data_IF_647805358257
#
_entry.id   IF_647805358257
#
_cell.length_a   1.000
_cell.length_b   1.000
_cell.length_c   1.000
_cell.angle_alpha   90.00
_cell.angle_beta   90.00
_cell.angle_gamma   90.00
#
_symmetry.space_group_name_H-M   'P 1'
#
loop_
_entity.id
_entity.type
_entity.pdbx_description
1 polymer ?
#
# COMPACT_ATOMS: atom_id res chain seq x y z
N UNK A 1 6.16 12.18 -15.96
CA UNK A 1 7.15 11.18 -15.35
C UNK A 1 6.14 10.53 -14.33
N UNK A 2 6.82 8.89 -14.96
CA UNK A 2 6.05 7.42 -14.52
C UNK A 2 6.55 7.62 -13.48
N UNK A 3 5.70 7.27 -12.45
CA UNK A 3 5.62 7.56 -10.94
C UNK A 3 6.06 6.08 -10.60
N UNK A 4 7.28 5.40 -9.74
CA UNK A 4 7.15 3.73 -9.48
C UNK A 4 6.06 3.17 -8.62
N UNK A 5 5.36 2.40 -9.08
CA UNK A 5 4.70 1.46 -8.20
C UNK A 5 5.35 0.19 -7.98
N UNK A 6 5.32 -0.19 -6.28
CA UNK A 6 5.42 -1.91 -6.39
C UNK A 6 4.53 -2.38 -5.01
N UNK A 7 3.98 -3.41 -5.01
CA UNK A 7 2.79 -3.88 -4.27
C UNK A 7 3.49 -4.82 -3.76
N UNK A 8 3.27 -4.96 -2.00
CA UNK A 8 3.74 -5.67 -1.24
C UNK A 8 2.64 -6.71 -0.73
N UNK A 9 2.78 -8.02 -1.15
CA UNK A 9 1.81 -8.86 -0.75
C UNK A 9 2.48 -9.83 0.33
N UNK A 10 4.13 -10.23 0.79
CA UNK A 10 4.50 -10.37 2.01
C UNK A 10 5.73 -9.81 2.33
N UNK A 11 6.78 -9.83 3.38
CA UNK A 11 7.80 -9.28 3.98
C UNK A 11 8.90 -9.71 3.33
N UNK A 12 9.11 -10.93 2.03
CA UNK A 12 10.12 -10.92 1.13
C UNK A 12 10.02 -9.55 0.05
N UNK A 13 8.82 -9.17 -0.22
CA UNK A 13 8.83 -8.60 -1.44
C UNK A 13 9.01 -6.96 -0.76
N UNK A 14 9.89 -6.36 0.39
CA UNK A 14 10.49 -5.67 0.50
C UNK A 14 11.89 -5.47 0.50
N UNK A 15 12.43 -6.26 -0.13
CA UNK A 15 13.49 -6.96 -1.03
C UNK A 15 13.67 -6.04 -2.69
N UNK A 16 12.36 -5.96 -3.02
CA UNK A 16 12.31 -5.37 -4.30
C UNK A 16 11.88 -4.09 -4.55
N UNK A 17 11.83 -3.21 -3.15
CA UNK A 17 12.10 -1.87 -2.97
C UNK A 17 13.64 -1.58 -3.61
N UNK A 18 13.16 -0.52 -4.84
CA UNK A 18 14.16 0.31 -5.23
C UNK A 18 13.96 1.88 -4.91
N UNK A 19 14.92 2.77 -4.65
CA UNK A 19 14.87 4.08 -4.62
C UNK A 19 14.00 5.01 -5.81
N UNK A 20 13.75 4.24 -6.67
CA UNK A 20 12.52 4.59 -7.98
C UNK A 20 11.41 4.79 -7.40
N UNK A 21 11.05 3.93 -6.70
CA UNK A 21 9.77 3.36 -6.19
C UNK A 21 9.08 4.51 -5.25
N UNK A 22 7.99 5.34 -5.11
CA UNK A 22 7.84 6.22 -4.80
C UNK A 22 6.19 5.91 -4.22
N UNK A 23 5.63 5.08 -4.73
CA UNK A 23 4.23 4.46 -4.31
C UNK A 23 4.24 3.16 -3.69
N UNK A 24 3.70 2.82 -2.15
CA UNK A 24 3.68 1.11 -2.00
C UNK A 24 1.99 1.13 -2.16
N UNK A 25 2.00 -0.37 -2.67
CA UNK A 25 0.58 -0.74 -2.41
C UNK A 25 0.98 -2.31 -1.47
N UNK A 26 0.15 -1.83 0.16
CA UNK A 26 0.02 -3.15 0.93
C UNK A 26 -1.11 -3.74 0.57
N UNK A 27 -1.06 -5.21 -0.05
CA UNK A 27 -2.31 -6.06 -0.38
C UNK A 27 -2.82 -6.74 0.49
N UNK A 28 -2.09 -7.24 2.12
CA UNK A 28 -2.42 -8.65 2.72
C UNK A 28 -2.22 -7.88 4.17
N UNK A 29 -1.07 -6.94 4.83
CA UNK A 29 -1.45 -6.37 5.99
C UNK A 29 -0.33 -5.48 6.08
N UNK A 30 -0.73 -4.38 7.00
CA UNK A 30 0.57 -3.13 7.19
C UNK A 30 0.67 -3.22 8.72
N UNK A 31 1.49 -2.73 9.82
CA UNK A 31 2.64 -2.73 10.88
C UNK A 31 3.35 -2.08 10.46
N UNK A 32 3.38 -1.34 12.09
CA UNK A 32 4.53 -0.24 11.90
C UNK A 32 5.96 -0.95 11.77
N UNK A 33 5.86 -2.42 11.76
CA UNK A 33 7.86 -2.88 11.95
C UNK A 33 8.13 -3.26 10.87
N UNK A 34 6.76 -3.37 9.49
CA UNK A 34 6.60 -3.36 8.30
C UNK A 34 6.87 -2.15 7.38
N UNK A 35 6.49 -1.03 7.75
CA UNK A 35 6.63 0.74 7.73
C UNK A 35 7.98 0.49 7.90
N UNK A 36 8.65 0.95 8.95
CA UNK A 36 10.24 0.91 9.23
C UNK A 36 10.98 0.44 8.59
N UNK A 37 10.89 -1.34 8.19
CA UNK A 37 11.20 -1.64 6.98
C UNK A 37 11.63 -1.16 5.87
N UNK A 38 10.56 -1.15 5.56
CA UNK A 38 10.18 0.21 3.87
C UNK A 38 10.58 1.00 3.80
N UNK A 39 10.91 2.15 5.05
CA UNK A 39 11.76 3.21 4.88
C UNK A 39 12.90 3.02 5.26
N UNK A 40 13.26 2.49 5.99
CA UNK A 40 15.07 1.64 5.81
C UNK A 40 15.63 1.49 4.01
N UNK A 41 14.63 0.90 3.97
CA UNK A 41 15.36 0.68 2.22
C UNK A 41 15.10 1.81 1.22
N UNK A 42 13.91 2.79 1.24
CA UNK A 42 13.48 3.79 0.41
C UNK A 42 12.90 5.31 1.76
N UNK A 43 13.97 6.36 1.58
CA UNK A 43 12.74 7.31 2.47
C UNK A 43 12.23 7.99 1.36
N UNK A 44 11.95 7.98 0.50
CA UNK A 44 11.62 8.42 -0.75
C UNK A 44 10.21 8.27 -1.37
N UNK A 45 9.73 7.43 -0.25
CA UNK A 45 8.37 7.00 -0.16
C UNK A 45 7.28 8.12 0.18
N UNK A 46 6.32 8.55 -1.28
CA UNK A 46 5.75 9.61 -1.08
C UNK A 46 4.49 8.92 -0.51
N UNK A 47 3.89 8.04 -0.58
CA UNK A 47 2.24 7.62 -0.52
C UNK A 47 2.74 6.11 -0.28
N UNK A 48 1.39 5.42 1.07
CA UNK A 48 1.35 4.12 0.52
C UNK A 48 -0.52 3.78 0.67
N UNK A 49 -0.55 3.02 -0.14
CA UNK A 49 -1.89 2.58 -0.20
C UNK A 49 -2.60 1.02 0.18
N UNK A 50 -3.44 1.07 0.62
CA UNK A 50 -3.59 -0.18 1.17
C UNK A 50 -5.51 -0.30 0.59
N UNK A 51 -5.74 -1.99 0.87
CA UNK A 51 -7.26 -1.82 0.94
C UNK A 51 -8.04 -2.09 1.98
N UNK A 52 -9.24 -1.91 1.86
CA UNK A 52 -9.97 -1.46 2.93
C UNK A 52 -9.81 -2.56 3.91
N UNK A 53 -9.46 -3.85 3.24
CA UNK A 53 -10.24 -5.15 4.23
C UNK A 53 -8.40 -4.70 5.25
N UNK A 54 -7.28 -4.62 4.36
CA UNK A 54 -6.27 -4.41 5.38
C UNK A 54 -6.11 -2.82 6.42
N UNK A 55 -7.14 -2.00 5.72
CA UNK A 55 -6.86 -0.96 6.64
C UNK A 55 -7.84 -1.40 8.03
N UNK A 56 -9.03 -1.80 8.04
CA UNK A 56 -9.91 -2.39 9.06
C UNK A 56 -9.09 -3.37 9.92
N UNK A 57 -8.25 -4.33 9.67
CA UNK A 57 -7.77 -5.01 10.03
C UNK A 57 -6.34 -4.49 10.82
N UNK A 58 -5.82 -3.34 10.63
CA UNK A 58 -4.76 -2.85 10.64
C UNK A 58 -4.79 -2.09 12.47
N UNK A 59 -3.83 -2.02 13.14
CA UNK A 59 -4.14 -0.98 14.68
C UNK A 59 -4.06 0.15 14.01
N UNK A 60 -4.80 1.06 14.68
CA UNK A 60 -4.48 2.63 13.91
C UNK A 60 -3.39 3.56 14.60
N UNK A 61 -2.40 2.92 14.98
CA UNK A 61 -1.03 3.18 15.10
C UNK A 61 -0.43 3.38 14.14
N UNK A 62 -0.51 1.83 13.41
CA UNK A 62 0.40 2.06 11.77
C UNK A 62 0.07 3.64 11.09
N UNK A 63 -1.56 3.74 11.09
CA UNK A 63 -1.09 4.99 9.74
C UNK A 63 -1.08 6.22 10.55
N UNK A 64 -1.31 6.61 12.04
CA UNK A 64 -0.46 7.76 12.72
C UNK A 64 1.10 7.77 12.56
N UNK A 65 1.82 6.26 12.63
CA UNK A 65 2.96 6.34 12.39
C UNK A 65 3.31 6.56 10.95
N UNK A 66 2.59 6.06 9.94
CA UNK A 66 3.25 6.54 8.43
C UNK A 66 2.72 8.19 8.26
N UNK A 67 1.40 8.90 8.77
CA UNK A 67 1.14 9.97 8.61
C UNK A 67 2.22 11.16 9.57
N UNK A 68 2.63 10.68 10.66
CA UNK A 68 4.34 11.55 11.05
C UNK A 68 5.38 11.43 10.21
N UNK A 69 5.30 10.68 9.11
CA UNK A 69 6.48 10.47 8.79
C UNK A 69 6.03 11.19 7.18
N UNK A 70 5.42 11.96 6.72
CA UNK A 70 4.87 12.84 5.71
C UNK A 70 4.79 12.08 4.58
N UNK A 71 4.29 10.73 4.85
CA UNK A 71 4.14 9.79 3.56
C UNK A 71 2.32 9.65 3.71
N UNK A 72 1.71 9.97 2.70
CA UNK A 72 -0.01 10.23 2.12
C UNK A 72 -0.60 8.56 2.35
N UNK A 73 -1.43 8.32 3.19
CA UNK A 73 -1.76 7.10 3.15
C UNK A 73 -3.43 7.38 2.55
N UNK A 74 -3.55 5.99 1.46
CA UNK A 74 -4.84 6.25 0.57
C UNK A 74 -5.18 4.43 0.88
N UNK A 75 -6.46 4.77 0.94
CA UNK A 75 -7.52 3.18 1.12
C UNK A 75 -8.02 3.06 0.05
N UNK A 76 -7.74 2.21 -0.89
CA UNK A 76 -8.64 1.88 -2.16
C UNK A 76 -9.77 0.72 -1.28
N UNK A 77 -11.02 1.71 -1.81
CA UNK A 77 -11.95 1.03 -1.49
C UNK A 77 -12.74 -0.12 -2.88
N UNK A 78 -11.76 -0.73 -3.57
CA UNK A 78 -12.05 -1.78 -4.30
C UNK A 78 -12.29 -3.44 -3.44
N UNK A 79 -13.16 -3.49 -3.63
CA UNK A 79 -13.39 -4.65 -2.62
C UNK A 79 -13.07 -6.07 -3.19
N UNK A 80 -12.72 -7.10 -2.39
CA UNK A 80 -12.02 -8.24 -3.08
C UNK A 80 -12.86 -8.96 -3.65
N UNK A 81 -13.61 -8.72 -4.86
CA UNK A 81 -14.41 -9.61 -5.55
C UNK A 81 -13.88 -9.30 -6.77
N UNK A 82 -13.94 -10.53 -7.69
CA UNK A 82 -13.78 -10.53 -9.31
C UNK A 82 -14.82 -9.19 -9.83
N UNK A 83 -14.22 -8.91 -11.18
CA UNK A 83 -15.46 -7.63 -11.83
C UNK A 83 -16.90 -8.54 -11.95
N UNK A 84 -17.72 -7.78 -11.77
CA UNK A 84 -19.11 -8.30 -12.00
C UNK A 84 -19.30 -8.44 -13.40
N UNK A 85 -19.46 -9.74 -14.42
CA UNK A 85 -19.81 -9.70 -15.52
C UNK A 85 -20.47 -9.30 -15.92
N UNK A 86 -21.62 -8.71 -15.24
CA UNK A 86 -22.55 -7.63 -15.94
C UNK A 86 -22.15 -6.11 -15.57
N UNK A 87 -21.51 -5.57 -15.49
CA UNK A 87 -20.57 -5.01 -16.06
C UNK A 87 -19.93 -4.24 -16.89
N UNK A 88 -20.36 -5.27 -17.89
CA UNK A 88 -19.53 -5.60 -19.23
C UNK A 88 -20.79 -5.26 -20.23
N UNK A 89 -22.11 -5.45 -20.08
CA UNK A 89 -23.19 -5.59 -21.21
C UNK A 89 -23.87 -3.93 -20.72
N UNK A 90 -22.91 -3.37 -21.36
CA UNK A 90 -23.82 -2.10 -21.89
C UNK A 90 -24.00 -1.93 -23.54
N UNK A 91 -25.02 -2.18 -24.41
CA UNK A 91 -25.21 -2.00 -25.41
C UNK A 91 -26.94 -2.01 -25.63
#
# INVERSE_FOLDING_TARGET
>A
MNVKHLSISNYQDIQKISSSVKIIHLRKFASIKLIKKILKKNSGIEKISLSKYVYTRSNSHVFDFIEDNDIEVSIRNKGPGRPNLLETIRI
#
